data_IF_443163875319
#
_entry.id   IF_443163875319
#
_cell.length_a   1.000
_cell.length_b   1.000
_cell.length_c   1.000
_cell.angle_alpha   90.00
_cell.angle_beta   90.00
_cell.angle_gamma   90.00
#
_symmetry.space_group_name_H-M   'P 1'
#
loop_
_entity.id
_entity.type
_entity.pdbx_description
1 polymer ?
#
# COMPACT_ATOMS: atom_id res chain seq x y z
N UNK A 1 7.58 5.09 15.13
CA UNK A 1 8.57 3.74 15.21
C UNK A 1 7.42 2.90 15.75
N UNK A 2 6.83 3.03 16.87
CA UNK A 2 5.22 2.12 17.70
C UNK A 2 4.50 1.74 16.68
N UNK A 3 3.45 2.97 15.65
CA UNK A 3 2.50 2.61 15.33
C UNK A 3 2.79 1.59 13.69
N UNK A 4 3.96 1.39 13.29
CA UNK A 4 3.82 -0.04 13.22
C UNK A 4 4.24 -1.29 13.39
N UNK A 5 4.04 -1.53 14.55
CA UNK A 5 4.23 -2.40 15.68
C UNK A 5 2.48 -2.72 15.71
N UNK A 6 1.75 -1.56 16.18
CA UNK A 6 0.33 -1.77 16.33
C UNK A 6 -0.05 -2.32 14.74
N UNK A 7 -0.27 -1.45 13.88
CA UNK A 7 -0.61 -2.30 12.44
C UNK A 7 0.05 -3.60 12.05
N UNK A 8 0.87 -3.63 12.55
CA UNK A 8 1.51 -5.41 12.44
C UNK A 8 0.53 -6.00 13.28
N UNK A 9 0.33 -6.10 14.61
CA UNK A 9 -0.28 -6.42 15.62
C UNK A 9 -2.37 -6.61 15.00
N UNK A 10 -2.65 -5.62 15.09
CA UNK A 10 -3.95 -5.30 14.01
C UNK A 10 -3.85 -6.17 13.11
N UNK A 11 -3.05 -6.31 12.09
CA UNK A 11 -3.64 -7.53 11.05
C UNK A 11 -3.37 -8.56 11.28
N UNK A 12 -2.30 -8.86 11.80
CA UNK A 12 -2.62 -10.26 12.39
C UNK A 12 -3.56 -10.66 13.51
N UNK A 13 -3.60 -9.73 14.17
CA UNK A 13 -4.82 -10.11 15.11
C UNK A 13 -6.53 -10.40 14.17
N UNK A 14 -6.24 -9.76 13.09
CA UNK A 14 -7.88 -9.34 12.10
C UNK A 14 -7.53 -10.91 11.63
N UNK A 15 -6.44 -10.93 11.11
CA UNK A 15 -6.17 -12.26 10.13
C UNK A 15 -7.01 -13.89 11.13
N UNK A 16 -6.18 -13.66 12.59
CA UNK A 16 -6.51 -14.96 13.17
C UNK A 16 -8.20 -15.02 13.50
N UNK A 17 -9.01 -13.85 13.77
CA UNK A 17 -9.78 -14.00 14.14
C UNK A 17 -10.69 -14.35 12.70
N UNK A 18 -10.61 -13.35 11.04
CA UNK A 18 -10.89 -13.98 10.44
C UNK A 18 -10.88 -15.60 9.92
N UNK A 19 -9.89 -16.22 10.05
CA UNK A 19 -9.52 -17.22 9.67
C UNK A 19 -9.72 -18.45 10.51
N UNK A 20 -10.55 -18.01 11.99
CA UNK A 20 -10.15 -19.07 13.30
C UNK A 20 -9.26 -19.78 13.72
N UNK A 21 -7.92 -19.09 12.99
CA UNK A 21 -6.56 -19.76 13.70
C UNK A 21 -6.80 -19.68 15.14
N UNK A 22 -6.40 -21.42 15.88
CA UNK A 22 -6.47 -22.28 17.19
C UNK A 22 -5.14 -21.52 17.65
N UNK A 23 -4.54 -20.54 16.77
CA UNK A 23 -3.00 -20.11 17.37
C UNK A 23 -2.73 -18.98 18.16
N UNK A 24 -1.94 -18.18 19.19
CA UNK A 24 -1.97 -16.96 19.51
C UNK A 24 -1.46 -16.20 18.46
N UNK A 25 -2.06 -15.32 18.25
CA UNK A 25 -1.87 -14.03 17.50
C UNK A 25 -0.63 -13.36 17.84
N UNK A 26 -0.18 -13.27 19.29
CA UNK A 26 0.56 -12.27 20.09
C UNK A 26 2.08 -13.98 19.89
N UNK A 27 2.00 -14.87 20.17
CA UNK A 27 2.88 -15.95 20.18
C UNK A 27 3.58 -16.31 18.75
N UNK A 28 2.60 -16.11 17.79
CA UNK A 28 3.26 -16.17 16.11
C UNK A 28 3.77 -14.40 16.30
N UNK A 29 3.68 -13.16 16.53
CA UNK A 29 4.36 -12.32 16.59
C UNK A 29 5.87 -11.92 17.28
N UNK A 30 5.54 -12.97 18.31
CA UNK A 30 7.24 -13.19 19.14
C UNK A 30 7.91 -14.30 18.61
N UNK A 31 7.31 -15.08 17.51
CA UNK A 31 7.85 -16.72 17.37
C UNK A 31 8.20 -16.15 15.59
N UNK A 32 9.72 -16.78 15.13
CA UNK A 32 10.28 -17.01 14.25
C UNK A 32 9.48 -17.33 13.50
N UNK A 33 9.18 -16.59 12.26
CA UNK A 33 8.33 -16.89 10.70
C UNK A 33 8.75 -17.08 9.84
N UNK A 34 8.55 -18.51 9.13
CA UNK A 34 9.31 -18.64 7.75
C UNK A 34 9.19 -17.52 6.47
N UNK A 35 7.55 -16.83 6.42
CA UNK A 35 7.87 -15.56 5.56
C UNK A 35 8.91 -14.37 6.17
N UNK A 36 9.36 -14.44 7.12
CA UNK A 36 10.34 -13.18 7.11
C UNK A 36 11.11 -13.81 7.39
N UNK A 37 11.99 -14.97 6.90
CA UNK A 37 13.18 -15.83 6.36
C UNK A 37 13.60 -15.97 7.91
N UNK A 38 13.10 -16.91 8.65
CA UNK A 38 13.17 -16.85 10.71
C UNK A 38 13.12 -15.59 11.84
N UNK A 39 13.00 -14.71 11.14
CA UNK A 39 13.07 -13.60 11.67
C UNK A 39 11.71 -13.42 12.47
N UNK A 40 11.89 -12.82 13.91
CA UNK A 40 10.05 -12.32 14.47
C UNK A 40 9.42 -11.23 13.76
N UNK A 41 8.06 -11.51 12.92
CA UNK A 41 7.61 -10.15 12.93
C UNK A 41 7.62 -8.96 13.43
N UNK A 42 7.83 -9.12 15.11
CA UNK A 42 7.59 -7.65 15.62
C UNK A 42 8.98 -7.23 15.51
N UNK A 43 9.78 -7.87 15.18
CA UNK A 43 11.39 -7.26 14.93
C UNK A 43 11.41 -6.57 13.36
N UNK A 44 11.06 -7.49 12.52
CA UNK A 44 10.83 -7.42 10.93
C UNK A 44 10.15 -6.35 11.01
N UNK A 45 8.94 -5.85 11.77
CA UNK A 45 7.96 -4.64 11.23
C UNK A 45 8.51 -3.47 11.67
N UNK A 46 9.63 -3.29 12.37
CA UNK A 46 10.48 -2.16 12.72
C UNK A 46 10.79 -1.25 11.66
N UNK A 47 10.96 -1.94 10.37
CA UNK A 47 11.57 -1.32 9.00
C UNK A 47 10.32 -1.15 8.20
N UNK A 48 10.04 -0.53 7.84
CA UNK A 48 9.23 -0.33 6.45
C UNK A 48 8.97 -1.44 5.30
N UNK A 49 9.68 -1.86 5.03
CA UNK A 49 9.71 -3.40 4.17
C UNK A 49 9.48 -4.65 4.67
N UNK A 50 9.40 -4.63 6.17
CA UNK A 50 8.72 -5.54 6.94
C UNK A 50 7.72 -5.47 7.29
N UNK A 51 7.34 -4.20 7.67
CA UNK A 51 6.26 -3.78 7.79
C UNK A 51 5.19 -4.37 6.59
N UNK A 52 5.65 -3.83 5.42
CA UNK A 52 4.76 -3.76 4.00
C UNK A 52 4.58 -5.35 4.02
N UNK A 53 5.42 -6.42 4.36
CA UNK A 53 5.58 -7.34 3.64
C UNK A 53 4.50 -8.14 4.71
N UNK A 54 4.13 -7.88 6.44
CA UNK A 54 3.62 -8.55 7.29
C UNK A 54 2.27 -7.97 6.98
N UNK A 55 1.87 -6.97 6.14
CA UNK A 55 0.88 -6.21 5.61
C UNK A 55 0.18 -7.07 4.36
N UNK A 56 1.09 -7.58 3.62
CA UNK A 56 0.82 -8.24 2.18
C UNK A 56 0.61 -10.00 2.83
N UNK A 57 1.33 -10.09 3.25
CA UNK A 57 1.04 -11.68 3.62
C UNK A 57 -0.06 -12.25 4.63
N UNK A 58 -0.61 -11.09 5.08
CA UNK A 58 -2.08 -11.42 5.59
C UNK A 58 -3.57 -10.97 4.84
N UNK A 59 -3.18 -9.62 4.08
CA UNK A 59 -4.10 -9.53 2.86
C UNK A 59 -4.57 -10.56 1.90
N UNK A 60 -3.32 -10.68 1.71
CA UNK A 60 -2.91 -12.26 0.61
C UNK A 60 -3.68 -13.21 1.18
N UNK A 61 -4.09 -13.59 2.13
CA UNK A 61 -4.54 -14.46 2.88
C UNK A 61 -3.13 -15.59 2.66
N UNK A 62 -2.17 -15.91 2.65
CA UNK A 62 -0.92 -16.25 2.36
C UNK A 62 -0.91 -17.42 3.82
N UNK A 63 -0.26 -18.63 3.26
CA UNK A 63 -0.48 -19.87 4.08
C UNK A 63 0.83 -19.47 5.17
N UNK A 64 0.74 -19.87 6.42
CA UNK A 64 1.48 -19.35 7.58
C UNK A 64 3.09 -20.15 7.46
N UNK A 65 2.89 -20.98 6.84
CA UNK A 65 4.53 -21.90 6.56
C UNK A 65 4.98 -21.36 5.08
N UNK A 66 4.66 -20.06 4.62
CA UNK A 66 4.80 -19.48 3.16
C UNK A 66 6.51 -19.02 3.45
N UNK A 67 7.34 -19.74 2.66
CA UNK A 67 8.66 -19.39 3.17
C UNK A 67 8.68 -17.85 2.02
N UNK A 68 10.07 -17.21 2.77
CA UNK A 68 9.62 -15.62 2.53
C UNK A 68 10.45 -15.63 1.01
N UNK A 69 10.80 -16.20 0.12
CA UNK A 69 11.14 -16.16 -1.27
C UNK A 69 10.19 -15.96 -2.28
N UNK A 70 9.47 -17.01 -1.72
CA UNK A 70 7.66 -16.72 -2.24
C UNK A 70 6.92 -15.28 -2.56
N UNK A 71 7.01 -15.20 -0.93
CA UNK A 71 6.60 -13.85 -0.58
C UNK A 71 7.75 -12.47 -1.19
N UNK A 72 9.00 -12.86 -1.25
CA UNK A 72 9.57 -11.59 -2.09
C UNK A 72 9.24 -11.90 -3.50
N UNK A 73 9.05 -13.03 -3.99
CA UNK A 73 8.39 -13.15 -5.75
C UNK A 73 7.16 -12.39 -5.65
N UNK A 74 6.48 -12.55 -5.19
CA UNK A 74 4.93 -11.77 -4.85
C UNK A 74 5.01 -10.02 -4.82
N UNK A 75 6.15 -9.40 -3.62
CA UNK A 75 6.52 -7.94 -4.06
C UNK A 75 7.08 -7.56 -4.89
N UNK A 76 7.55 -8.78 -5.75
CA UNK A 76 8.39 -8.01 -6.92
C UNK A 76 7.69 -8.21 -8.02
N UNK A 77 6.69 -8.97 -8.34
CA UNK A 77 5.90 -9.22 -9.14
C UNK A 77 4.72 -8.15 -9.64
N UNK A 78 4.33 -7.30 -8.46
CA UNK A 78 3.66 -6.21 -8.78
C UNK A 78 4.56 -4.99 -9.82
N UNK A 79 5.56 -5.25 -9.87
CA UNK A 79 6.22 -4.66 -11.56
C UNK A 79 6.33 -5.25 -12.59
N UNK A 80 5.76 -6.03 -12.91
CA UNK A 80 5.82 -6.73 -14.61
C UNK A 80 4.04 -6.42 -14.74
N UNK A 81 3.40 -5.27 -14.99
CA UNK A 81 2.12 -5.36 -16.45
C UNK A 81 2.76 -4.57 -17.04
N UNK A 82 3.38 -4.90 -18.50
CA UNK A 82 4.18 -4.86 -19.77
C UNK A 82 3.92 -3.03 -20.38
N UNK A 83 4.83 -2.78 -20.65
CA UNK A 83 5.00 -1.57 -21.72
C UNK A 83 6.39 -0.89 -21.52
N UNK A 84 7.17 -1.47 -22.68
CA UNK A 84 8.70 -1.43 -22.97
C UNK A 84 9.50 -1.25 -22.50
N UNK A 85 10.86 -1.87 -22.20
CA UNK A 85 12.02 -1.21 -21.54
C UNK A 85 12.52 -0.12 -21.49
N UNK A 86 12.63 0.83 -20.85
CA UNK A 86 12.77 1.21 -20.08
C UNK A 86 14.01 1.26 -19.00
N UNK A 87 15.56 0.71 -19.53
CA UNK A 87 16.40 0.20 -18.12
C UNK A 87 16.84 1.45 -17.65
N UNK A 88 15.99 1.34 -16.22
CA UNK A 88 16.35 1.77 -15.10
C UNK A 88 15.41 1.80 -14.06
N UNK A 89 15.84 0.72 -13.42
CA UNK A 89 15.05 0.17 -12.15
C UNK A 89 15.11 1.28 -11.02
N UNK A 90 13.35 1.11 -10.31
CA UNK A 90 12.28 2.52 -10.13
C UNK A 90 12.68 2.35 -8.63
N UNK A 91 13.49 1.41 -8.11
CA UNK A 91 14.05 1.49 -6.88
C UNK A 91 15.48 2.14 -6.68
N UNK A 92 16.27 3.04 -7.55
CA UNK A 92 17.39 3.37 -7.30
C UNK A 92 17.07 5.11 -7.22
N UNK A 93 16.27 5.72 -6.68
CA UNK A 93 16.00 7.11 -6.18
C UNK A 93 17.73 7.30 -5.05
N UNK A 94 18.90 6.61 -5.31
CA UNK A 94 19.58 7.50 -4.45
C UNK A 94 20.26 8.85 -5.01
N UNK A 95 19.24 9.87 -5.46
CA UNK A 95 19.43 11.30 -5.86
C UNK A 95 18.25 11.84 -5.27
N UNK A 96 18.33 12.92 -4.24
CA UNK A 96 17.54 13.41 -3.51
C UNK A 96 16.88 12.82 -2.27
N UNK A 97 17.98 12.40 -1.74
CA UNK A 97 17.56 12.20 -0.10
C UNK A 97 17.95 13.40 0.66
N UNK A 98 18.56 14.21 0.46
CA UNK A 98 18.41 15.63 1.12
C UNK A 98 17.61 17.02 1.05
N UNK A 99 16.56 16.52 0.59
CA UNK A 99 15.48 17.94 0.24
C UNK A 99 13.53 17.56 1.34
N UNK A 100 13.60 15.84 1.16
CA UNK A 100 12.41 15.39 1.45
C UNK A 100 11.69 15.10 3.02
N UNK A 101 11.99 16.38 3.97
CA UNK A 101 11.12 16.28 4.93
C UNK A 101 10.40 17.41 5.44
N UNK A 102 10.50 18.47 4.67
CA UNK A 102 9.50 19.75 4.86
C UNK A 102 7.93 19.78 3.69
N UNK A 103 7.13 19.12 3.84
CA UNK A 103 6.22 19.60 3.41
C UNK A 103 5.30 18.63 2.24
N UNK A 104 5.29 17.39 2.66
CA UNK A 104 4.84 16.34 1.99
C UNK A 104 3.54 16.01 2.36
N UNK A 105 2.42 15.69 1.85
CA UNK A 105 1.18 15.49 2.53
C UNK A 105 0.27 14.11 1.28
N UNK A 106 -0.45 13.74 2.15
CA UNK A 106 -1.05 12.75 1.37
C UNK A 106 -2.19 13.20 0.58
N UNK A 107 -2.12 12.82 -0.52
CA UNK A 107 -3.17 13.11 -1.43
C UNK A 107 -4.19 11.49 -1.98
N UNK A 108 -5.06 11.65 -2.20
CA UNK A 108 -5.89 10.49 -2.97
C UNK A 108 -6.72 11.00 -4.18
N UNK A 109 -6.67 10.22 -5.18
CA UNK A 109 -7.26 10.46 -6.09
C UNK A 109 -8.24 8.86 -6.88
N UNK A 110 -9.05 9.31 -7.08
CA UNK A 110 -10.19 8.56 -8.07
C UNK A 110 -10.43 8.59 -9.29
N UNK A 111 -10.37 7.50 -9.96
CA UNK A 111 -11.33 7.12 -11.62
C UNK A 111 -11.84 6.29 -11.82
N UNK A 112 -13.15 6.61 -12.61
CA UNK A 112 -13.91 5.89 -13.12
C UNK A 112 -13.72 6.09 -14.56
N UNK A 113 -13.35 4.57 -15.25
CA UNK A 113 -13.32 4.81 -16.45
C UNK A 113 -14.38 3.34 -17.13
N UNK A 114 -15.14 4.06 -18.08
CA UNK A 114 -16.55 3.44 -18.33
C UNK A 114 -15.91 3.12 -19.98
N UNK A 115 -15.34 1.81 -20.58
CA UNK A 115 -15.56 1.61 -21.57
C UNK A 115 -16.95 0.76 -22.05
N UNK A 116 -17.18 0.73 -23.03
CA UNK A 116 -18.52 -0.19 -23.81
C UNK A 116 -18.76 -1.94 -23.30
N UNK A 117 -17.42 -2.23 -22.64
CA UNK A 117 -17.27 -3.84 -22.28
C UNK A 117 -16.56 -4.06 -20.83
N UNK A 118 -16.74 -2.80 -20.05
CA UNK A 118 -15.82 -2.65 -18.93
C UNK A 118 -16.00 -1.52 -17.94
N UNK A 119 -16.43 -1.58 -16.90
CA UNK A 119 -15.86 -0.20 -15.67
C UNK A 119 -14.69 -0.86 -14.96
N UNK A 120 -13.74 0.40 -14.88
CA UNK A 120 -12.41 -0.25 -14.37
C UNK A 120 -12.69 1.21 -13.17
N UNK A 121 -12.75 1.02 -12.02
CA UNK A 121 -12.29 1.97 -10.80
C UNK A 121 -11.00 2.10 -10.39
N UNK A 122 -10.51 2.78 -9.96
CA UNK A 122 -8.88 3.05 -9.55
C UNK A 122 -9.14 3.46 -8.30
N UNK A 123 -8.72 3.64 -7.55
CA UNK A 123 -8.22 4.24 -5.87
C UNK A 123 -6.87 4.49 -5.90
N UNK A 124 -6.44 5.55 -5.39
CA UNK A 124 -4.77 5.83 -5.72
C UNK A 124 -4.57 6.92 -4.28
N UNK A 125 -3.83 6.50 -3.28
CA UNK A 125 -3.23 7.14 -2.19
C UNK A 125 -1.87 7.53 -2.60
N UNK A 126 -1.02 8.82 -2.50
CA UNK A 126 0.74 9.00 -2.66
C UNK A 126 0.68 9.96 -1.71
N UNK A 127 2.26 10.69 -1.34
CA UNK A 127 2.34 11.53 -1.29
C UNK A 127 3.27 12.42 -2.15
N UNK A 128 2.41 13.77 -2.02
CA UNK A 128 2.86 14.94 -3.31
C UNK A 128 3.29 16.14 -2.26
N UNK A 129 3.98 16.94 -2.60
CA UNK A 129 4.01 18.35 -2.11
C UNK A 129 2.65 19.47 -2.06
N UNK A 130 2.34 18.92 -3.52
CA UNK A 130 1.36 20.15 -4.03
C UNK A 130 -0.21 18.92 -4.76
N UNK A 131 -0.91 19.86 -5.36
CA UNK A 131 -1.72 19.16 -6.30
C UNK A 131 -1.22 19.00 -7.92
N UNK A 132 0.00 19.44 -7.98
CA UNK A 132 0.57 19.52 -9.36
C UNK A 132 1.44 18.63 -9.14
N UNK A 133 2.09 18.50 -8.27
CA UNK A 133 3.18 16.98 -8.47
C UNK A 133 1.94 16.08 -8.46
N UNK A 134 1.24 15.38 -7.04
CA UNK A 134 0.29 15.11 -7.48
C UNK A 134 -0.73 14.40 -8.70
N UNK A 135 -0.96 15.19 -9.66
CA UNK A 135 -1.34 15.19 -10.75
C UNK A 135 -0.18 14.77 -11.84
N UNK A 136 0.81 14.87 -11.93
CA UNK A 136 2.33 14.66 -12.42
C UNK A 136 2.58 13.47 -12.35
N UNK A 137 2.45 12.56 -10.81
CA UNK A 137 2.70 11.63 -10.51
C UNK A 137 1.36 10.47 -11.34
N UNK A 138 0.20 10.95 -11.37
CA UNK A 138 -1.10 10.43 -12.23
C UNK A 138 -0.54 10.27 -13.40
N UNK A 139 -0.20 11.14 -13.94
CA UNK A 139 -0.17 11.53 -15.51
C UNK A 139 0.91 10.35 -16.14
N UNK A 140 2.29 10.04 -15.17
CA UNK A 140 3.00 9.12 -15.51
C UNK A 140 3.14 7.91 -15.05
N UNK A 141 2.23 7.79 -14.20
CA UNK A 141 1.00 6.51 -14.24
C UNK A 141 0.34 5.69 -15.24
N UNK A 142 -1.16 6.33 -15.30
CA UNK A 142 -2.32 6.22 -16.29
C UNK A 142 -2.26 6.81 -17.78
N UNK A 143 -1.03 7.60 -17.93
CA UNK A 143 -1.55 8.38 -19.17
C UNK A 143 -1.84 10.14 -19.09
N UNK A 144 -2.21 10.51 -19.62
CA UNK A 144 -2.56 12.13 -19.76
C UNK A 144 -4.35 11.92 -19.48
N UNK A 145 -4.91 10.94 -20.44
CA UNK A 145 -6.37 10.89 -20.38
C UNK A 145 -7.07 10.67 -19.21
N UNK A 146 -6.34 9.70 -18.56
CA UNK A 146 -7.09 9.17 -17.10
C UNK A 146 -6.57 10.34 -16.22
N UNK A 147 -5.48 10.63 -16.23
CA UNK A 147 -5.13 11.42 -14.89
C UNK A 147 -5.48 12.88 -14.94
N UNK A 148 -6.62 13.28 -16.04
CA UNK A 148 -6.91 14.58 -16.57
C UNK A 148 -8.89 13.79 -15.99
N UNK A 149 -9.42 13.08 -15.55
CA UNK A 149 -10.26 12.79 -15.74
C UNK A 149 -10.58 12.28 -13.96
N UNK A 150 -9.23 12.01 -13.33
CA UNK A 150 -9.05 12.04 -11.77
C UNK A 150 -9.71 13.13 -11.23
N UNK A 151 -10.70 12.42 -10.01
CA UNK A 151 -10.56 13.30 -8.50
C UNK A 151 -9.32 13.37 -7.70
N UNK A 152 -8.75 14.57 -7.72
CA UNK A 152 -7.44 14.53 -6.71
C UNK A 152 -7.87 15.18 -5.75
N UNK A 153 -7.31 14.35 -4.22
CA UNK A 153 -8.23 15.48 -3.13
C UNK A 153 -6.76 15.29 -2.06
N UNK A 154 -6.56 16.30 -1.37
CA UNK A 154 -5.60 16.06 -0.49
C UNK A 154 -6.32 15.42 1.20
N UNK A 155 -5.62 14.73 1.89
CA UNK A 155 -5.87 13.54 2.55
C UNK A 155 -6.89 12.85 2.05
N UNK A 156 -7.46 12.18 3.24
CA UNK A 156 -7.93 10.47 3.48
C UNK A 156 -9.74 10.91 3.14
N UNK A 157 -10.37 10.78 2.91
CA UNK A 157 -11.98 10.60 2.68
C UNK A 157 -12.66 9.60 2.85
N UNK A 158 -12.70 8.69 4.13
CA UNK A 158 -13.48 7.60 4.24
C UNK A 158 -15.14 7.72 3.70
N UNK A 159 -15.59 8.79 3.35
CA UNK A 159 -17.44 8.82 2.88
C UNK A 159 -17.31 8.66 1.62
N UNK A 160 -15.86 9.08 0.65
CA UNK A 160 -16.14 8.84 -1.05
C UNK A 160 -16.41 7.41 -1.08
N UNK A 161 -17.27 7.57 -2.35
CA UNK A 161 -18.03 6.00 -2.33
C UNK A 161 -16.75 5.18 -3.18
N UNK A 162 -15.95 5.55 -3.64
CA UNK A 162 -15.18 4.80 -4.38
C UNK A 162 -14.20 4.10 -3.18
N UNK A 163 -13.72 5.22 -2.09
CA UNK A 163 -12.87 4.88 -0.32
C UNK A 163 -13.68 3.15 0.11
N UNK A 164 -15.25 3.86 0.17
CA UNK A 164 -15.97 2.49 1.06
C UNK A 164 -15.66 1.57 0.18
N UNK A 165 -15.93 1.55 -1.39
CA UNK A 165 -15.92 0.22 -1.89
C UNK A 165 -14.93 -0.41 -2.24
N UNK A 166 -13.44 -0.05 -2.27
CA UNK A 166 -12.30 -0.53 -2.22
C UNK A 166 -11.28 -0.40 -1.63
N UNK A 167 -11.40 0.24 0.15
CA UNK A 167 -9.86 0.82 0.83
C UNK A 167 -11.06 -0.39 1.82
N UNK A 168 -10.30 -1.28 2.35
CA UNK A 168 -10.56 -2.36 3.41
C UNK A 168 -10.22 -1.28 4.62
N UNK A 169 -11.22 -1.55 5.70
CA UNK A 169 -11.60 -0.52 7.29
C UNK A 169 -9.57 -0.36 7.66
N UNK A 170 -8.90 -1.84 7.29
CA UNK A 170 -7.60 -1.43 7.89
C UNK A 170 -6.71 -0.59 7.05
N UNK A 171 -6.80 -0.60 5.62
CA UNK A 171 -5.90 0.98 4.87
C UNK A 171 -6.70 1.91 5.05
N UNK A 172 -8.05 2.25 5.29
CA UNK A 172 -8.45 3.20 5.13
C UNK A 172 -7.57 3.86 6.85
N UNK A 173 -8.17 3.29 8.05
CA UNK A 173 -6.97 3.61 9.11
C UNK A 173 -5.60 4.08 9.23
N UNK A 174 -5.05 3.24 7.96
CA UNK A 174 -3.03 3.78 7.94
C UNK A 174 -3.44 5.06 7.10
N UNK A 175 -4.85 5.56 5.97
CA UNK A 175 -4.34 6.75 5.33
C UNK A 175 -5.06 7.59 5.85
N UNK A 176 -5.76 7.48 7.03
CA UNK A 176 -5.93 8.21 7.86
C UNK A 176 -4.92 9.16 9.12
N UNK A 177 -4.13 7.94 9.55
CA UNK A 177 -3.14 8.52 10.30
C UNK A 177 -1.76 9.09 9.75
N UNK A 178 -1.68 8.80 8.01
CA UNK A 178 -0.83 9.32 7.61
C UNK A 178 -1.33 10.74 6.69
N UNK A 179 -2.84 11.23 6.82
CA UNK A 179 -3.17 12.18 6.56
C UNK A 179 -3.32 13.22 8.12
N UNK A 180 -3.60 12.63 9.18
CA UNK A 180 -3.14 13.10 9.94
C UNK A 180 -1.60 13.31 10.64
N UNK A 181 -0.70 12.62 9.99
CA UNK A 181 0.82 13.07 10.49
C UNK A 181 1.24 12.49 9.10
N UNK A 182 1.55 13.27 8.09
CA UNK A 182 2.07 12.93 7.07
C UNK A 182 3.59 12.76 6.98
N UNK A 183 3.94 13.54 8.53
CA UNK A 183 5.87 13.21 8.08
C UNK A 183 5.96 11.77 9.53
N UNK A 184 4.91 10.99 9.41
CA UNK A 184 5.26 9.57 10.00
C UNK A 184 5.69 8.94 9.30
N UNK A 185 6.21 7.49 10.19
CA UNK A 185 6.98 6.69 9.21
C UNK A 185 6.25 5.91 8.30
N UNK A 186 4.93 5.54 8.42
CA UNK A 186 4.02 5.18 7.20
C UNK A 186 3.61 5.93 6.42
N UNK A 187 4.15 7.45 6.36
CA UNK A 187 3.80 7.98 5.10
C UNK A 187 5.23 8.00 3.84
N UNK A 188 6.49 7.20 4.56
CA UNK A 188 7.94 7.17 3.84
C UNK A 188 7.51 5.83 2.61
N UNK A 189 7.21 6.37 1.24
CA UNK A 189 7.03 5.71 0.24
C UNK A 189 5.83 5.24 0.14
N UNK A 190 4.70 5.94 0.93
CA UNK A 190 3.63 5.22 0.47
C UNK A 190 2.58 5.71 -0.77
N UNK A 191 2.93 4.42 -1.73
CA UNK A 191 2.13 4.86 -2.67
C UNK A 191 1.25 3.41 -3.25
N UNK A 192 -0.27 3.43 -2.92
CA UNK A 192 -1.13 2.68 -2.42
C UNK A 192 -2.04 2.88 -3.87
N UNK A 193 -2.00 1.57 -4.60
CA UNK A 193 -3.51 1.44 -5.61
C UNK A 193 -4.16 0.55 -5.88
N UNK A 194 -5.34 0.77 -5.68
CA UNK A 194 -6.51 -0.44 -6.00
C UNK A 194 -7.26 -0.21 -7.17
N UNK A 195 -7.41 -1.24 -7.95
CA UNK A 195 -7.97 -1.44 -9.02
C UNK A 195 -9.15 -2.23 -8.68
N UNK A 196 -10.49 -1.85 -9.61
CA UNK A 196 -11.50 -3.32 -9.58
C UNK A 196 -11.79 -2.81 -11.48
N UNK A 197 -11.76 -4.62 -11.88
CA UNK A 197 -13.07 -4.28 -12.93
C UNK A 197 -13.80 -5.08 -13.28
N UNK A 198 -14.72 -4.25 -13.73
CA UNK A 198 -16.12 -5.30 -13.72
C UNK A 198 -16.45 -5.47 -15.00
N UNK A 199 -17.17 -6.64 -15.31
CA UNK A 199 -17.97 -6.76 -16.97
C UNK A 199 -19.37 -6.41 -17.01
N UNK A 200 -19.98 -5.92 -17.76
CA UNK A 200 -21.60 -5.76 -17.11
C UNK A 200 -22.14 -6.97 -17.42
#
# INVERSE_FOLDING_TARGET
MVDRLVIAAVETGARFERDSLQSDPLAWLYSSQPPFGGARPLEACLTAPGLMRCIMFHALDLELGTPSDLVDQILRSDGYMSGEATTGGLWNTGRDRESAGHGRTLYTATIVDVRVDQIHHVYHAMMACDLAEARGLLRLRYGRQLADQAEVRRGYDASNPLAVSMVSDAMGAILAMVASNPQSALAEGLDLQLESRFAP
#
